data_IF_494081015807
#
_entry.id   IF_494081015807
#
_cell.length_a   1.000
_cell.length_b   1.000
_cell.length_c   1.000
_cell.angle_alpha   90.00
_cell.angle_beta   90.00
_cell.angle_gamma   90.00
#
_symmetry.space_group_name_H-M   'P 1'
#
loop_
_entity.id
_entity.type
_entity.pdbx_description
1 polymer ?
#
# COMPACT_ATOMS: atom_id res chain seq x y z
N UNK A 1 19.53 36.71 -20.99
CA UNK A 1 18.48 36.95 -21.24
C UNK A 1 17.40 35.86 -19.98
N UNK A 2 17.24 35.97 -19.25
CA UNK A 2 15.98 35.11 -18.34
C UNK A 2 15.25 34.75 -19.43
N UNK A 3 14.79 33.06 -19.20
CA UNK A 3 14.26 32.78 -19.98
C UNK A 3 12.76 32.81 -19.78
N UNK A 4 11.44 32.97 -20.56
CA UNK A 4 10.35 33.19 -19.98
C UNK A 4 9.92 32.37 -18.62
N UNK A 5 9.23 32.83 -17.62
CA UNK A 5 8.45 32.09 -16.54
C UNK A 5 8.12 31.18 -16.97
N UNK A 6 7.16 31.49 -18.10
CA UNK A 6 5.97 30.18 -18.72
C UNK A 6 6.60 29.30 -20.13
N UNK A 7 7.55 29.15 -20.61
CA UNK A 7 8.59 28.27 -21.60
C UNK A 7 9.25 27.32 -20.79
N UNK A 8 9.74 28.23 -19.35
CA UNK A 8 10.53 27.17 -18.53
C UNK A 8 10.12 25.86 -18.16
N UNK A 9 8.56 26.80 -17.77
CA UNK A 9 7.55 25.61 -17.32
C UNK A 9 7.06 24.50 -17.91
N UNK A 10 6.13 24.76 -19.21
CA UNK A 10 5.80 24.04 -20.36
C UNK A 10 7.43 23.53 -20.71
N UNK A 11 8.06 23.77 -21.09
CA UNK A 11 9.32 22.71 -21.63
C UNK A 11 9.45 21.65 -20.47
N UNK A 12 9.59 21.95 -19.31
CA UNK A 12 9.56 20.60 -18.34
C UNK A 12 9.11 20.11 -18.34
N UNK A 13 7.39 20.84 -17.61
CA UNK A 13 6.26 19.58 -17.75
C UNK A 13 6.67 18.50 -19.50
N UNK A 14 6.58 19.62 -20.44
CA UNK A 14 6.88 18.22 -21.55
C UNK A 14 7.92 17.66 -21.95
N UNK A 15 9.30 17.71 -21.02
CA UNK A 15 10.38 17.01 -20.65
C UNK A 15 9.76 15.61 -19.73
N UNK A 16 9.03 16.01 -18.61
CA UNK A 16 8.26 15.44 -17.95
C UNK A 16 7.45 14.20 -18.64
N UNK A 17 6.48 14.34 -19.51
CA UNK A 17 5.60 13.49 -20.34
C UNK A 17 6.43 12.55 -21.19
N UNK A 18 7.66 13.79 -21.90
CA UNK A 18 8.62 12.35 -22.94
C UNK A 18 9.64 11.52 -22.08
N UNK A 19 9.76 11.63 -21.07
CA UNK A 19 10.85 11.03 -20.36
C UNK A 19 10.64 10.51 -18.64
N UNK A 20 9.47 9.56 -19.02
CA UNK A 20 9.51 8.48 -17.90
C UNK A 20 10.72 7.73 -17.47
N UNK A 21 11.11 7.36 -16.12
CA UNK A 21 12.22 6.25 -15.98
C UNK A 21 11.70 5.11 -15.97
N UNK A 22 12.57 4.17 -16.59
CA UNK A 22 12.53 2.71 -16.73
C UNK A 22 11.64 2.27 -15.59
N UNK A 23 12.04 2.39 -14.48
CA UNK A 23 11.92 1.39 -13.11
C UNK A 23 10.65 2.09 -12.08
N UNK A 24 10.10 3.31 -13.08
CA UNK A 24 8.90 3.80 -12.52
C UNK A 24 7.69 3.37 -12.43
N UNK A 25 7.08 2.40 -11.71
CA UNK A 25 6.14 1.28 -11.63
C UNK A 25 4.49 2.10 -11.25
N UNK A 26 4.46 3.83 -11.51
CA UNK A 26 3.27 4.82 -11.35
C UNK A 26 2.72 5.05 -12.22
N UNK A 27 1.26 5.23 -11.94
CA UNK A 27 0.92 6.07 -13.07
C UNK A 27 1.51 7.76 -13.69
N UNK A 28 2.32 7.24 -14.67
CA UNK A 28 3.11 8.49 -15.06
C UNK A 28 1.67 9.64 -15.49
N UNK A 29 0.77 9.37 -15.90
CA UNK A 29 0.14 10.01 -16.62
C UNK A 29 -0.71 11.05 -15.68
N UNK A 30 -1.22 10.74 -14.59
CA UNK A 30 -1.96 10.91 -13.31
C UNK A 30 -0.79 12.32 -12.69
N UNK A 31 0.66 12.15 -12.48
CA UNK A 31 1.30 13.05 -12.53
C UNK A 31 1.65 13.86 -13.02
N UNK A 32 1.51 13.86 -14.83
CA UNK A 32 1.55 15.09 -16.02
C UNK A 32 -0.17 15.72 -15.87
N UNK A 33 -0.78 15.29 -15.73
CA UNK A 33 -2.19 15.54 -15.64
C UNK A 33 -2.56 16.49 -14.57
N UNK A 34 -1.85 16.46 -13.00
CA UNK A 34 -2.19 16.82 -12.34
C UNK A 34 -0.69 17.99 -12.15
N UNK A 35 0.24 18.39 -13.00
CA UNK A 35 1.47 19.24 -13.09
C UNK A 35 0.38 20.43 -14.04
N UNK A 36 -0.24 19.82 -15.10
CA UNK A 36 -0.91 20.57 -16.41
C UNK A 36 -2.04 21.66 -15.71
N UNK A 37 -2.89 20.94 -14.54
CA UNK A 37 -3.78 20.99 -13.74
C UNK A 37 -2.97 22.59 -12.79
N UNK A 38 -1.89 22.30 -12.07
CA UNK A 38 -1.45 23.11 -11.23
C UNK A 38 -0.92 24.12 -12.15
N UNK A 39 -0.36 24.18 -13.27
CA UNK A 39 0.26 25.26 -14.07
C UNK A 39 -0.92 25.97 -14.32
N UNK A 40 -2.03 25.56 -14.81
CA UNK A 40 -3.28 26.53 -15.39
C UNK A 40 -4.11 26.98 -13.97
N UNK A 41 -3.87 26.12 -12.60
CA UNK A 41 -4.90 27.37 -11.27
C UNK A 41 -4.35 27.74 -10.59
N UNK A 42 -2.58 27.79 -10.71
CA UNK A 42 -1.52 28.88 -9.46
C UNK A 42 -1.74 30.32 -10.16
N UNK A 43 -1.48 30.71 -9.22
CA UNK A 43 -1.16 32.02 -9.59
C UNK A 43 -0.04 31.91 -10.32
N UNK A 44 0.07 33.61 -11.08
CA UNK A 44 0.88 34.54 -11.71
C UNK A 44 2.46 33.97 -10.87
N UNK A 45 1.65 34.72 -9.98
CA UNK A 45 3.24 35.15 -8.79
C UNK A 45 4.12 33.94 -8.38
N UNK A 46 2.64 32.65 -8.17
CA UNK A 46 3.32 31.19 -7.59
C UNK A 46 3.90 30.72 -8.94
N UNK A 47 3.73 30.64 -9.74
CA UNK A 47 4.16 30.27 -11.17
C UNK A 47 5.41 30.76 -11.03
N UNK A 48 5.74 31.95 -11.10
CA UNK A 48 7.13 33.30 -11.40
C UNK A 48 8.11 32.40 -10.32
N UNK A 49 7.14 32.36 -8.87
CA UNK A 49 8.46 31.57 -7.88
C UNK A 49 9.03 30.46 -7.94
N UNK A 50 8.33 29.41 -8.81
CA UNK A 50 8.85 28.28 -8.97
C UNK A 50 9.71 28.41 -10.02
N UNK A 51 9.36 29.46 -10.82
CA UNK A 51 10.21 29.15 -11.94
C UNK A 51 11.69 29.52 -11.37
N UNK A 52 11.93 30.75 -10.98
CA UNK A 52 12.86 31.27 -10.26
C UNK A 52 13.79 30.21 -9.56
N UNK A 53 13.23 29.35 -8.83
CA UNK A 53 13.58 28.35 -8.53
C UNK A 53 14.31 27.25 -8.74
N UNK A 54 13.39 26.91 -10.12
CA UNK A 54 14.06 26.16 -10.99
C UNK A 54 15.43 26.76 -12.12
N UNK A 55 15.74 27.90 -11.61
CA UNK A 55 16.21 28.53 -12.74
C UNK A 55 18.08 27.80 -12.47
N UNK A 56 18.66 27.02 -13.28
CA UNK A 56 19.69 26.16 -13.03
C UNK A 56 21.21 27.27 -13.33
N UNK A 57 21.39 28.82 -13.70
CA UNK A 57 21.99 29.44 -14.43
C UNK A 57 23.24 29.81 -12.83
N UNK A 58 22.62 29.90 -11.46
CA UNK A 58 23.62 30.16 -10.84
C UNK A 58 23.72 28.63 -9.06
N UNK A 59 23.28 27.94 -9.97
CA UNK A 59 23.26 26.82 -8.93
C UNK A 59 24.42 26.08 -9.07
N UNK A 60 24.88 25.94 -7.45
CA UNK A 60 26.25 25.30 -6.69
C UNK A 60 26.67 24.19 -7.72
N UNK A 61 26.07 23.26 -7.96
CA UNK A 61 26.20 22.38 -8.45
C UNK A 61 25.49 21.55 -9.99
N UNK A 62 25.58 23.25 -10.96
CA UNK A 62 25.10 23.57 -11.98
C UNK A 62 25.74 21.88 -13.07
N UNK A 63 24.44 21.18 -13.37
CA UNK A 63 25.22 20.34 -14.31
C UNK A 63 25.57 20.74 -15.76
N UNK A 64 26.79 20.43 -16.52
CA UNK A 64 27.37 20.86 -17.48
C UNK A 64 26.84 20.38 -19.05
N UNK A 65 25.92 19.62 -19.00
CA UNK A 65 25.03 19.31 -20.23
C UNK A 65 23.56 19.95 -19.95
N UNK A 66 22.78 19.63 -20.79
CA UNK A 66 21.50 20.63 -21.00
C UNK A 66 20.11 19.42 -20.74
N UNK A 67 20.41 17.73 -20.94
CA UNK A 67 19.67 17.01 -20.31
C UNK A 67 19.71 16.96 -18.66
N UNK A 68 20.53 16.88 -18.07
CA UNK A 68 20.93 16.65 -16.63
C UNK A 68 20.19 17.95 -16.15
N UNK A 69 20.21 19.85 -16.09
CA UNK A 69 19.50 20.74 -15.89
C UNK A 69 17.93 20.67 -16.27
N UNK A 70 17.76 19.92 -17.32
CA UNK A 70 16.76 19.43 -16.99
C UNK A 70 15.78 18.19 -16.37
N UNK A 71 16.34 17.12 -16.04
CA UNK A 71 15.95 17.07 -15.14
C UNK A 71 15.95 16.99 -13.53
N UNK A 72 17.18 17.91 -13.49
CA UNK A 72 16.98 18.80 -11.79
C UNK A 72 15.36 19.90 -11.71
N UNK A 73 15.68 20.20 -13.22
CA UNK A 73 14.65 21.68 -13.37
C UNK A 73 13.02 20.40 -12.96
N UNK A 74 12.98 19.22 -13.94
CA UNK A 74 11.83 18.44 -13.71
C UNK A 74 11.40 18.03 -11.98
N UNK A 75 12.88 17.77 -11.14
CA UNK A 75 12.47 17.03 -10.01
C UNK A 75 12.27 18.71 -9.10
N UNK A 76 12.69 19.83 -9.21
CA UNK A 76 12.01 20.71 -8.38
C UNK A 76 10.76 21.04 -8.89
N UNK A 77 10.14 21.11 -9.87
CA UNK A 77 8.83 21.44 -10.65
C UNK A 77 7.80 20.58 -9.67
N UNK A 78 8.16 19.17 -9.92
CA UNK A 78 7.37 17.75 -9.62
C UNK A 78 7.52 18.00 -7.54
N UNK A 79 8.23 17.89 -7.31
CA UNK A 79 8.31 17.99 -5.50
C UNK A 79 7.68 19.61 -5.17
N UNK A 80 7.70 20.70 -5.76
CA UNK A 80 7.47 21.79 -5.16
C UNK A 80 5.81 21.97 -5.73
N UNK A 81 5.54 21.88 -6.75
CA UNK A 81 3.97 21.83 -7.38
C UNK A 81 3.14 21.13 -6.80
N UNK A 82 3.09 19.97 -6.39
CA UNK A 82 2.91 18.64 -6.00
C UNK A 82 2.64 17.88 -4.57
N UNK A 83 4.10 17.73 -4.10
CA UNK A 83 4.49 17.97 -2.54
C UNK A 83 4.44 18.42 -1.75
N UNK A 84 5.11 19.54 -1.27
CA UNK A 84 5.33 20.44 -0.65
C UNK A 84 4.89 21.83 -0.58
N UNK A 85 4.43 22.04 0.49
CA UNK A 85 3.67 23.64 0.94
C UNK A 85 4.37 24.42 0.19
N UNK A 86 4.18 25.51 -0.04
CA UNK A 86 4.85 26.92 -0.86
C UNK A 86 6.17 26.86 0.24
N UNK A 87 5.66 27.22 1.20
CA UNK A 87 6.73 27.59 2.50
C UNK A 87 8.57 26.94 2.66
N UNK A 88 8.09 25.29 1.45
CA UNK A 88 9.05 24.90 1.91
C UNK A 88 10.04 25.21 0.59
N UNK A 89 9.67 25.41 -0.55
CA UNK A 89 9.93 24.98 -2.36
C UNK A 89 11.56 25.70 -1.98
N UNK A 90 12.04 26.72 -0.97
CA UNK A 90 13.16 27.53 -1.35
C UNK A 90 14.00 26.28 -1.01
N UNK A 91 13.93 25.55 0.38
CA UNK A 91 14.58 25.20 0.60
C UNK A 91 14.86 23.35 -0.10
N UNK A 92 13.24 23.17 -0.72
CA UNK A 92 13.57 21.89 -1.40
C UNK A 92 14.27 22.27 -2.69
N UNK A 93 14.26 23.52 -3.18
CA UNK A 93 15.17 23.87 -4.69
C UNK A 93 16.49 24.12 -4.29
N UNK A 94 17.18 24.44 -3.40
CA UNK A 94 18.35 24.74 -2.36
C UNK A 94 18.84 23.32 -2.20
N UNK A 95 18.29 22.02 -1.94
CA UNK A 95 18.48 20.53 -1.62
C UNK A 95 18.67 19.91 -2.80
N UNK A 96 17.80 20.50 -3.92
CA UNK A 96 17.47 19.51 -5.13
C UNK A 96 19.34 20.39 -5.62
N UNK A 97 19.47 21.41 -6.17
CA UNK A 97 20.08 22.21 -6.76
C UNK A 97 21.57 21.89 -5.60
N UNK A 98 22.04 21.49 -4.73
CA UNK A 98 23.04 21.29 -3.83
C UNK A 98 23.44 19.79 -4.09
N UNK A 99 22.69 18.87 -4.62
CA UNK A 99 22.75 17.32 -4.36
C UNK A 99 24.02 17.30 -5.46
N UNK A 100 24.50 16.42 -5.63
CA UNK A 100 26.03 15.75 -6.36
C UNK A 100 25.34 14.52 -6.70
N UNK A 101 24.13 13.64 -6.71
CA UNK A 101 23.77 12.62 -7.01
C UNK A 101 23.29 12.64 -8.57
N UNK A 102 23.97 11.52 -9.62
CA UNK A 102 22.82 11.55 -10.63
C UNK A 102 21.89 12.00 -10.37
N UNK A 103 21.26 12.98 -11.38
CA UNK A 103 19.98 13.32 -11.91
C UNK A 103 18.90 12.67 -11.54
N UNK A 104 19.09 11.18 -12.13
CA UNK A 104 18.23 10.45 -12.54
C UNK A 104 17.02 9.96 -11.19
N UNK A 105 17.82 9.72 -10.40
CA UNK A 105 17.34 9.23 -9.33
C UNK A 105 16.57 10.34 -8.45
N UNK A 106 17.15 11.49 -7.95
CA UNK A 106 16.33 12.73 -7.17
C UNK A 106 15.25 12.35 -8.34
N UNK A 107 14.90 12.72 -9.43
CA UNK A 107 13.73 12.32 -10.50
C UNK A 107 12.77 11.55 -10.16
N UNK A 108 13.20 10.43 -10.26
CA UNK A 108 12.34 9.07 -10.14
C UNK A 108 12.04 9.41 -8.57
N UNK A 109 12.99 9.45 -7.56
CA UNK A 109 12.07 9.29 -6.27
C UNK A 109 10.70 10.93 -6.07
N UNK A 110 11.08 12.07 -6.71
CA UNK A 110 10.33 13.32 -6.64
C UNK A 110 8.71 12.77 -7.47
N UNK A 111 8.97 12.03 -8.24
CA UNK A 111 7.70 10.88 -9.18
C UNK A 111 6.98 10.62 -8.26
N UNK A 112 7.81 9.36 -7.66
CA UNK A 112 7.21 8.15 -6.21
C UNK A 112 6.31 9.31 -5.47
N UNK A 113 7.67 10.29 -4.58
CA UNK A 113 6.60 10.89 -3.86
C UNK A 113 5.38 12.00 -4.51
N UNK A 114 5.43 11.98 -5.45
CA UNK A 114 4.04 12.97 -6.13
C UNK A 114 3.05 11.69 -6.23
N UNK A 115 2.92 11.16 -7.00
CA UNK A 115 2.51 9.85 -7.00
C UNK A 115 2.18 9.31 -5.66
N UNK A 116 2.18 9.04 -4.83
CA UNK A 116 1.81 8.97 -3.18
C UNK A 116 1.14 9.83 -2.67
N UNK A 117 1.35 11.37 -3.00
CA UNK A 117 0.58 12.28 -2.16
C UNK A 117 -0.43 12.58 -3.00
N UNK A 118 -0.29 12.21 -4.29
CA UNK A 118 -1.56 12.06 -5.16
C UNK A 118 -3.01 11.43 -4.67
N UNK A 119 -2.54 10.30 -4.57
CA UNK A 119 -3.04 9.08 -4.00
C UNK A 119 -3.37 8.88 -2.96
N UNK A 120 -2.75 9.46 -1.96
CA UNK A 120 -3.46 9.68 -0.76
C UNK A 120 -4.42 11.45 -0.16
N UNK A 121 -4.33 12.27 -1.69
CA UNK A 121 -5.39 12.70 -1.24
C UNK A 121 -6.37 12.06 -0.64
N UNK A 122 -7.75 13.14 -0.01
CA UNK A 122 -9.34 12.74 0.44
C UNK A 122 -10.05 11.49 -1.02
N UNK A 123 -9.82 12.15 -1.66
CA UNK A 123 -10.63 11.96 -2.73
C UNK A 123 -10.44 10.82 -3.55
N UNK A 124 -9.31 10.36 -3.83
CA UNK A 124 -7.84 9.52 -4.69
C UNK A 124 -8.42 8.26 -3.58
N UNK A 125 -7.67 8.47 -2.40
CA UNK A 125 -7.87 7.65 -1.38
C UNK A 125 -8.84 6.53 -1.10
N UNK A 126 -10.31 7.44 -1.05
CA UNK A 126 -11.98 6.74 -0.82
C UNK A 126 -11.88 6.22 -1.98
N UNK A 127 -11.55 7.08 -3.36
CA UNK A 127 -11.69 6.07 -4.77
C UNK A 127 -11.41 4.79 -4.28
N UNK A 128 -9.84 4.51 -4.37
CA UNK A 128 -9.27 3.10 -3.72
C UNK A 128 -9.72 2.60 -2.79
N UNK A 129 -10.15 2.98 -1.51
CA UNK A 129 -10.92 2.05 -0.48
C UNK A 129 -12.51 1.66 -0.35
N UNK A 130 -12.74 2.24 -1.67
CA UNK A 130 -13.86 1.92 -2.60
C UNK A 130 -14.17 0.70 -2.90
N UNK A 131 -13.10 0.79 -3.59
CA UNK A 131 -12.49 -0.33 -4.57
C UNK A 131 -11.82 -1.48 -4.45
N UNK A 132 -11.18 -1.30 -3.01
CA UNK A 132 -10.93 -2.52 -2.14
C UNK A 132 -12.32 -2.76 -1.43
N UNK A 133 -13.22 -2.12 -1.07
CA UNK A 133 -14.74 -2.63 -0.43
C UNK A 133 -15.41 -3.26 -1.34
N UNK A 134 -15.42 -2.69 -2.78
CA UNK A 134 -16.39 -3.42 -3.85
C UNK A 134 -16.08 -4.29 -4.60
N UNK A 135 -14.88 -3.98 -5.43
CA UNK A 135 -14.11 -4.77 -5.93
C UNK A 135 -12.90 -5.57 -5.72
N UNK A 136 -12.19 -6.25 -3.91
CA UNK A 136 -11.31 -6.58 -3.68
C UNK A 136 -9.70 -6.93 -4.56
N UNK A 137 -10.79 -8.45 -4.98
CA UNK A 137 -9.88 -8.73 -6.02
C UNK A 137 -9.48 -8.01 -7.24
N UNK A 138 -10.12 -6.85 -7.79
CA UNK A 138 -9.50 -6.18 -8.66
C UNK A 138 -8.14 -4.95 -7.80
N UNK A 139 -8.80 -4.72 -7.19
CA UNK A 139 -7.54 -4.22 -5.69
C UNK A 139 -6.39 -4.65 -5.97
N UNK A 140 -6.71 -5.80 -5.20
CA UNK A 140 -5.47 -6.45 -4.61
C UNK A 140 -4.38 -7.02 -5.83
N UNK A 141 -4.82 -7.28 -7.26
CA UNK A 141 -4.45 -7.42 -8.35
C UNK A 141 -3.41 -6.30 -8.97
N UNK A 142 -3.91 -5.18 -8.40
CA UNK A 142 -2.92 -3.45 -9.31
C UNK A 142 -2.65 -2.97 -7.99
N UNK A 143 -2.58 -3.09 -6.35
CA UNK A 143 -2.36 -2.16 -5.53
C UNK A 143 -1.81 -3.39 -5.00
N UNK A 144 -0.18 -3.05 -3.97
CA UNK A 144 0.07 -3.70 -2.94
C UNK A 144 -0.45 -2.73 -1.72
N UNK A 145 -0.79 -3.95 -0.69
CA UNK A 145 -1.84 -3.38 0.21
C UNK A 145 -0.67 -4.26 1.64
N UNK A 146 -0.38 -3.13 2.48
CA UNK A 146 0.65 -3.53 3.51
C UNK A 146 -0.86 -3.03 5.14
N UNK A 147 -0.73 -3.89 5.97
CA UNK A 147 -1.67 -3.69 7.17
C UNK A 147 -1.10 -3.44 8.42
N UNK A 148 -0.86 -2.33 9.33
CA UNK A 148 0.19 -2.44 10.44
C UNK A 148 -1.48 -2.51 11.08
N UNK A 149 -1.57 -3.25 12.00
CA UNK A 149 -2.15 -3.71 13.07
C UNK A 149 -1.89 -3.63 14.60
N UNK A 150 -2.70 -4.11 15.48
CA UNK A 150 -2.26 -3.97 16.90
C UNK A 150 -3.07 -5.57 17.37
N UNK A 151 -2.32 -6.54 18.28
CA UNK A 151 -2.70 -7.26 19.14
C UNK A 151 -3.63 -7.59 19.57
N UNK A 152 -4.65 -6.93 19.73
CA UNK A 152 -5.89 -7.12 20.27
C UNK A 152 -6.87 -7.35 18.66
N UNK A 153 -8.24 -8.45 18.80
CA UNK A 153 -8.89 -8.72 18.58
C UNK A 153 -10.04 -7.96 18.20
N UNK A 154 -10.25 -6.48 17.56
CA UNK A 154 -10.98 -5.73 18.13
C UNK A 154 -11.06 -4.37 16.96
N UNK A 155 -12.27 -3.70 16.71
CA UNK A 155 -12.22 -2.38 15.99
C UNK A 155 -10.81 -1.33 16.05
N UNK A 156 -10.34 -1.06 15.30
CA UNK A 156 -9.25 -0.22 15.21
C UNK A 156 -9.84 0.88 14.04
N UNK A 157 -9.43 2.38 14.13
CA UNK A 157 -9.27 3.18 13.01
C UNK A 157 -8.48 2.76 12.63
N UNK A 158 -7.92 2.68 11.05
CA UNK A 158 -6.82 2.99 10.42
C UNK A 158 -6.93 3.81 9.53
N UNK A 159 -5.59 4.56 9.48
CA UNK A 159 -5.17 5.45 7.98
C UNK A 159 -5.30 5.00 6.79
N UNK A 160 -5.64 5.41 5.94
CA UNK A 160 -5.51 4.76 4.17
C UNK A 160 -4.82 6.05 3.36
N UNK A 161 -3.61 5.61 3.07
CA UNK A 161 -2.47 6.55 2.03
C UNK A 161 -1.53 5.48 1.46
N UNK A 162 -0.98 5.97 0.33
CA UNK A 162 -0.12 5.29 -0.49
C UNK A 162 1.39 6.05 -0.02
N UNK A 163 2.44 5.44 0.37
CA UNK A 163 3.24 5.39 0.44
C UNK A 163 4.46 4.28 -0.54
N UNK A 164 5.50 5.12 -0.89
CA UNK A 164 6.48 3.87 -2.36
C UNK A 164 5.73 3.01 -2.39
N UNK A 165 4.34 3.74 -2.97
CA UNK A 165 3.54 3.13 -3.65
C UNK A 165 2.49 1.81 -3.73
N UNK A 166 2.63 1.90 -2.07
CA UNK A 166 2.14 0.89 -1.36
C UNK A 166 0.60 1.85 -0.58
N UNK A 167 -0.12 0.89 -0.73
CA UNK A 167 -1.41 1.45 0.08
C UNK A 167 -1.25 1.00 1.69
N UNK A 168 -1.44 1.61 2.53
CA UNK A 168 -0.94 0.95 3.63
C UNK A 168 -2.31 1.50 4.65
N UNK A 169 -2.71 0.24 5.48
CA UNK A 169 -3.86 0.64 6.11
C UNK A 169 -2.79 0.53 7.81
N UNK A 170 -3.46 1.60 8.48
CA UNK A 170 -2.18 1.63 9.23
C UNK A 170 -3.12 2.17 11.02
N UNK A 171 -3.14 1.52 11.86
CA UNK A 171 -4.03 1.98 13.18
C UNK A 171 -2.80 2.38 14.29
N UNK A 172 -1.50 2.30 13.94
CA UNK A 172 -0.70 3.06 14.70
C UNK A 172 -0.55 4.57 14.59
N UNK A 173 -0.68 4.96 13.37
CA UNK A 173 -0.36 5.99 12.76
C UNK A 173 -1.71 6.55 12.05
N UNK A 174 -3.27 6.96 12.81
CA UNK A 174 -4.14 7.06 11.76
C UNK A 174 -4.51 8.15 10.90
N UNK A 175 -3.40 9.49 11.24
CA UNK A 175 -3.81 10.90 11.26
C UNK A 175 -2.92 10.94 9.67
N UNK A 176 -1.80 9.66 9.72
CA UNK A 176 -1.01 10.08 8.65
C UNK A 176 -1.85 9.75 7.34
N UNK A 177 -3.11 8.86 7.26
CA UNK A 177 -4.34 8.51 6.80
C UNK A 177 -5.19 10.34 6.63
N UNK A 178 -5.15 10.91 5.48
CA UNK A 178 -6.14 12.01 5.39
C UNK A 178 -7.82 11.07 5.36
N UNK A 179 -7.90 9.86 5.20
CA UNK A 179 -9.22 9.71 5.34
C UNK A 179 -9.04 8.38 6.30
N UNK A 180 -10.10 8.28 7.11
CA UNK A 180 -9.81 7.19 8.03
C UNK A 180 -11.16 5.48 7.45
N UNK A 181 -10.74 4.28 8.15
CA UNK A 181 -11.67 3.22 8.18
C UNK A 181 -11.66 2.84 9.27
N UNK A 182 -12.93 2.40 10.05
CA UNK A 182 -13.00 0.92 10.74
C UNK A 182 -12.84 -0.17 10.28
N UNK A 183 -12.06 -1.10 11.29
CA UNK A 183 -11.96 -2.19 10.95
C UNK A 183 -11.61 -3.14 12.15
N UNK A 184 -11.68 -4.42 12.02
CA UNK A 184 -11.56 -5.79 12.98
C UNK A 184 -10.06 -6.25 12.92
N UNK A 185 -8.97 -6.15 13.64
CA UNK A 185 -8.31 -6.61 13.19
C UNK A 185 -7.94 -8.34 13.89
N UNK A 186 -7.11 -9.33 12.88
CA UNK A 186 -7.17 -10.36 13.29
C UNK A 186 -6.01 -10.95 13.82
N UNK A 187 -5.98 -10.65 15.20
CA UNK A 187 -4.29 -11.09 15.77
C UNK A 187 -3.92 -12.31 15.25
N UNK A 188 -2.50 -12.11 15.25
CA UNK A 188 -1.37 -13.39 15.33
C UNK A 188 -1.78 -14.30 16.35
N UNK A 189 -2.24 -15.29 16.97
CA UNK A 189 -1.76 -16.62 17.65
C UNK A 189 -0.88 -17.34 17.52
N UNK A 190 0.45 -17.41 18.15
CA UNK A 190 1.39 -18.46 18.10
C UNK A 190 0.85 -19.98 18.01
N UNK A 191 1.37 -20.92 17.22
CA UNK A 191 0.74 -22.34 17.13
C UNK A 191 1.37 -23.09 18.28
N UNK A 192 2.43 -22.62 19.01
CA UNK A 192 2.66 -23.13 20.22
C UNK A 192 1.75 -22.89 21.34
N UNK A 193 0.98 -22.09 21.08
CA UNK A 193 -0.71 -21.60 22.11
C UNK A 193 -1.72 -22.64 21.58
N UNK A 194 -1.56 -23.39 20.56
CA UNK A 194 -2.66 -24.07 20.01
C UNK A 194 -2.93 -25.66 19.69
N UNK A 195 -1.60 -26.13 19.40
CA UNK A 195 -0.90 -26.74 18.45
C UNK A 195 -1.53 -28.52 19.63
N UNK A 196 -1.73 -28.32 20.67
CA UNK A 196 -2.35 -28.97 21.67
C UNK A 196 -3.82 -29.17 21.50
N UNK A 197 -4.42 -28.46 20.97
CA UNK A 197 -5.72 -28.47 20.86
C UNK A 197 -6.62 -27.88 19.90
N UNK A 198 -6.07 -28.33 18.34
CA UNK A 198 -6.41 -27.51 17.06
C UNK A 198 -7.80 -27.35 17.11
N UNK A 199 -9.19 -28.28 17.73
CA UNK A 199 -9.51 -28.46 17.52
C UNK A 199 -10.79 -27.47 18.36
N UNK A 200 -10.18 -26.30 18.55
CA UNK A 200 -10.63 -25.49 19.73
C UNK A 200 -9.92 -24.08 19.55
N UNK A 201 -9.54 -23.66 18.50
CA UNK A 201 -9.00 -22.44 18.21
C UNK A 201 -10.09 -21.32 18.53
N UNK A 202 -9.52 -20.74 19.14
CA UNK A 202 -10.41 -18.84 19.78
C UNK A 202 -10.40 -18.18 18.55
N UNK A 203 -11.51 -18.09 17.91
CA UNK A 203 -11.80 -17.20 16.63
C UNK A 203 -12.12 -15.72 17.49
N UNK A 204 -11.53 -14.74 15.99
CA UNK A 204 -11.78 -12.88 16.16
C UNK A 204 -13.28 -13.24 15.58
N UNK A 205 -14.05 -12.90 16.10
CA UNK A 205 -15.73 -12.99 15.73
C UNK A 205 -16.02 -11.48 14.89
N UNK A 206 -16.76 -10.91 13.64
CA UNK A 206 -17.28 -9.88 13.64
C UNK A 206 -18.39 -9.33 14.49
N UNK A 207 -18.76 -10.19 14.44
CA UNK A 207 -19.54 -9.57 15.70
C UNK A 207 -19.28 -8.81 17.12
N UNK A 208 -18.34 -8.51 17.46
CA UNK A 208 -17.35 -7.77 18.17
C UNK A 208 -17.71 -6.50 17.91
N UNK A 209 -17.98 -6.03 16.73
CA UNK A 209 -18.39 -5.18 15.59
C UNK A 209 -19.55 -4.83 14.65
N UNK A 210 -20.83 -4.61 14.79
CA UNK A 210 -21.32 -4.90 13.56
C UNK A 210 -20.94 -3.41 12.50
N UNK A 211 -20.27 -2.43 12.79
CA UNK A 211 -20.37 -1.57 11.77
C UNK A 211 -18.97 -1.58 11.15
N UNK A 212 -18.18 -2.70 11.43
CA UNK A 212 -17.09 -2.83 10.74
C UNK A 212 -17.35 -3.45 9.13
N UNK A 213 -16.85 -3.24 7.82
CA UNK A 213 -16.97 -3.87 6.68
C UNK A 213 -15.53 -4.33 6.61
N UNK A 214 -14.85 -4.65 7.40
CA UNK A 214 -13.36 -4.93 6.82
C UNK A 214 -12.84 -5.42 8.15
N UNK A 215 -12.29 -7.10 8.00
CA UNK A 215 -11.54 -7.59 8.84
C UNK A 215 -10.25 -7.83 8.39
N UNK A 216 -9.22 -7.52 9.04
CA UNK A 216 -7.85 -7.40 8.14
C UNK A 216 -6.74 -8.39 8.96
N UNK A 217 -5.50 -8.95 8.54
CA UNK A 217 -4.99 -9.64 8.92
C UNK A 217 -3.66 -8.36 8.87
N UNK A 218 -2.10 -8.67 9.77
CA UNK A 218 -0.85 -7.93 9.38
C UNK A 218 -0.34 -8.50 8.67
N UNK A 219 0.64 -7.92 7.92
CA UNK A 219 1.37 -8.91 6.57
C UNK A 219 2.44 -10.30 7.55
N UNK A 220 2.24 -11.42 7.09
CA UNK A 220 2.72 -12.60 7.51
C UNK A 220 3.44 -13.43 5.89
N UNK A 221 4.46 -14.53 7.02
CA UNK A 221 5.74 -14.97 5.82
C UNK A 221 5.45 -16.67 6.85
N UNK A 222 4.21 -17.62 6.04
CA UNK A 222 3.88 -18.53 6.96
C UNK A 222 3.39 -19.34 7.54
N UNK A 223 2.32 -18.05 8.26
CA UNK A 223 1.21 -18.23 8.82
C UNK A 223 -0.11 -18.80 8.07
N UNK A 224 -0.79 -19.54 9.13
CA UNK A 224 -2.10 -19.85 8.38
C UNK A 224 -3.45 -19.31 9.15
N UNK A 225 -4.40 -18.66 7.90
CA UNK A 225 -5.44 -18.21 7.95
C UNK A 225 -6.66 -19.10 8.19
N UNK A 226 -7.51 -19.37 9.47
CA UNK A 226 -8.40 -20.07 9.50
C UNK A 226 -9.66 -19.10 9.36
N UNK A 227 -10.68 -19.86 8.55
CA UNK A 227 -12.17 -19.25 9.12
C UNK A 227 -13.00 -19.81 8.84
N UNK A 228 -14.53 -19.29 9.15
CA UNK A 228 -15.65 -19.84 8.86
C UNK A 228 -16.92 -18.50 8.42
N UNK A 229 -17.66 -18.89 7.16
CA UNK A 229 -18.38 -17.78 6.78
C UNK A 229 -19.80 -18.31 7.08
N UNK A 230 -20.74 -17.40 7.80
CA UNK A 230 -22.02 -17.86 7.37
C UNK A 230 -22.57 -16.69 7.85
N UNK A 231 -22.99 -16.59 6.21
CA UNK A 231 -23.84 -15.28 5.86
C UNK A 231 -23.03 -14.17 6.76
N UNK A 232 -23.63 -13.45 7.02
CA UNK A 232 -23.21 -11.77 8.19
C UNK A 232 -22.15 -12.25 9.11
N UNK A 233 -21.92 -13.19 9.90
CA UNK A 233 -20.75 -13.96 10.16
C UNK A 233 -19.60 -14.43 9.68
N UNK A 234 -18.78 -13.69 10.04
CA UNK A 234 -17.32 -14.45 9.96
C UNK A 234 -16.53 -14.80 11.05
N UNK A 235 -16.19 -15.86 11.30
CA UNK A 235 -15.12 -16.07 12.45
C UNK A 235 -13.78 -16.10 12.10
N UNK A 236 -12.85 -15.87 12.43
CA UNK A 236 -11.35 -15.71 12.07
C UNK A 236 -10.00 -16.03 13.34
N UNK A 237 -8.84 -16.60 12.22
CA UNK A 237 -8.05 -16.87 13.32
C UNK A 237 -6.78 -17.07 12.49
N UNK A 238 -5.82 -16.39 13.23
CA UNK A 238 -4.31 -15.78 12.20
C UNK A 238 -3.08 -16.73 12.93
N UNK A 239 -3.01 -17.59 12.89
CA UNK A 239 -1.68 -18.73 13.65
C UNK A 239 -0.68 -18.62 12.77
N UNK A 240 0.08 -18.28 14.04
CA UNK A 240 1.40 -17.82 13.47
C UNK A 240 2.71 -19.30 13.44
N UNK A 241 3.50 -19.76 13.06
CA UNK A 241 4.49 -20.52 12.90
C UNK A 241 5.58 -20.66 14.21
N UNK A 242 5.78 -18.97 14.65
CA UNK A 242 6.36 -18.74 16.53
C UNK A 242 7.34 -19.44 15.43
N UNK A 243 8.65 -18.49 14.77
CA UNK A 243 10.39 -18.38 14.89
C UNK A 243 10.01 -19.54 13.80
N UNK A 244 11.46 -19.52 12.57
CA UNK A 244 11.95 -20.45 11.94
C UNK A 244 12.91 -21.51 12.83
N UNK A 245 12.87 -21.51 13.73
CA UNK A 245 13.70 -21.77 14.89
C UNK A 245 13.35 -23.63 15.40
N UNK A 246 12.27 -23.82 15.40
CA UNK A 246 11.38 -24.89 15.90
C UNK A 246 11.63 -26.24 14.65
N UNK A 247 12.04 -26.32 13.62
CA UNK A 247 11.48 -26.92 12.59
C UNK A 247 10.07 -27.47 12.04
N UNK A 248 9.56 -26.43 12.75
CA UNK A 248 7.99 -26.08 12.42
C UNK A 248 7.92 -25.35 11.40
N UNK A 249 7.39 -26.07 10.46
CA UNK A 249 7.40 -25.09 9.13
C UNK A 249 5.50 -24.40 8.68
N UNK A 250 5.40 -23.94 7.87
CA UNK A 250 4.37 -23.24 7.53
C UNK A 250 3.84 -24.20 6.93
N UNK A 251 3.80 -24.39 6.09
CA UNK A 251 3.22 -26.09 5.89
C UNK A 251 2.69 -27.02 6.54
N UNK A 252 3.74 -27.43 7.34
CA UNK A 252 3.09 -28.45 8.58
C UNK A 252 2.31 -27.78 9.31
N UNK A 253 1.96 -26.42 9.65
CA UNK A 253 1.02 -25.95 10.38
C UNK A 253 0.20 -26.05 9.70
N UNK A 254 0.06 -25.78 8.54
CA UNK A 254 -1.30 -25.75 7.26
C UNK A 254 -1.79 -27.05 7.45
N UNK A 255 -1.37 -28.19 7.39
CA UNK A 255 -1.42 -29.60 7.43
C UNK A 255 -2.28 -29.75 8.68
N UNK A 256 -1.55 -29.48 9.74
CA UNK A 256 -1.92 -30.06 10.82
C UNK A 256 -3.59 -29.29 11.41
N UNK A 257 -3.73 -28.09 10.70
CA UNK A 257 -4.86 -27.17 10.95
C UNK A 257 -5.88 -27.75 10.37
N UNK A 258 -5.39 -27.93 8.44
CA UNK A 258 -6.24 -28.39 7.85
C UNK A 258 -7.66 -29.74 8.29
N UNK A 259 -6.68 -30.66 8.76
CA UNK A 259 -6.50 -32.27 9.33
C UNK A 259 -7.67 -32.13 10.68
N UNK A 260 -7.33 -31.51 11.60
CA UNK A 260 -7.65 -31.18 13.08
C UNK A 260 -8.44 -30.03 13.83
N UNK A 261 -8.17 -28.90 12.86
CA UNK A 261 -8.62 -27.77 13.36
C UNK A 261 -10.15 -26.87 13.01
N UNK A 262 -10.48 -26.44 14.25
CA UNK A 262 -11.68 -26.09 14.48
C UNK A 262 -11.54 -25.06 15.38
N UNK A 263 -12.33 -23.77 15.22
CA UNK A 263 -13.26 -23.03 16.43
C UNK A 263 -13.86 -23.41 17.54
N UNK A 264 -13.41 -23.13 18.98
CA UNK A 264 -14.52 -23.01 19.99
C UNK A 264 -15.79 -22.45 20.34
N UNK A 265 -15.67 -20.90 19.61
CA UNK A 265 -16.42 -20.30 19.21
C UNK A 265 -17.20 -19.89 17.93
N UNK A 266 -17.04 -21.03 17.34
CA UNK A 266 -17.48 -21.12 15.64
C UNK A 266 -18.95 -20.24 15.67
N UNK A 267 -19.20 -20.16 14.29
CA UNK A 267 -20.25 -19.13 13.84
C UNK A 267 -21.22 -20.53 13.48
N UNK A 268 -21.14 -21.88 13.45
CA UNK A 268 -21.54 -22.77 12.22
C UNK A 268 -21.40 -22.77 11.02
N UNK A 269 -20.56 -22.03 10.35
CA UNK A 269 -20.04 -22.21 8.82
C UNK A 269 -19.23 -23.12 8.96
N UNK A 270 -18.87 -23.09 7.51
CA UNK A 270 -17.77 -24.78 7.50
C UNK A 270 -16.64 -23.97 7.70
N UNK A 271 -15.82 -24.49 8.62
CA UNK A 271 -13.95 -24.18 8.58
C UNK A 271 -13.23 -24.35 7.88
N UNK A 272 -12.65 -23.81 7.13
CA UNK A 272 -11.78 -23.39 6.37
C UNK A 272 -9.90 -23.27 6.59
N UNK A 273 -9.09 -23.38 6.45
CA UNK A 273 -7.48 -22.92 6.16
C UNK A 273 -6.66 -22.52 5.42
N UNK A 274 -6.28 -21.88 5.08
CA UNK A 274 -5.77 -21.24 3.74
C UNK A 274 -4.00 -20.87 4.54
N UNK A 275 -3.31 -22.04 4.29
CA UNK A 275 -1.67 -21.43 4.68
C UNK A 275 -0.95 -22.15 3.11
N UNK A 276 0.26 -22.32 4.01
CA UNK A 276 1.45 -22.38 2.92
C UNK A 276 0.79 -24.02 2.55
N UNK A 277 1.32 -24.29 1.42
CA UNK A 277 1.17 -25.69 0.89
C UNK A 277 2.22 -26.09 -0.04
N UNK A 278 2.60 -27.36 -0.30
CA UNK A 278 3.82 -27.92 -1.53
C UNK A 278 3.42 -27.33 -2.86
N UNK A 279 4.04 -27.50 -3.82
CA UNK A 279 3.79 -26.67 -4.85
C UNK A 279 2.97 -28.61 -5.76
N UNK A 280 2.50 -28.05 -6.53
CA UNK A 280 1.42 -28.46 -7.17
C UNK A 280 0.76 -29.33 -6.69
N UNK A 281 0.66 -29.57 -4.83
CA UNK A 281 -0.38 -29.88 -3.89
C UNK A 281 -1.71 -29.76 -4.48
N UNK A 282 -2.39 -28.70 -5.35
CA UNK A 282 -3.49 -28.89 -5.64
C UNK A 282 -3.93 -28.06 -4.27
N UNK A 283 -4.05 -28.21 -3.15
CA UNK A 283 -4.58 -27.98 -2.18
C UNK A 283 -4.91 -26.40 -2.19
N UNK A 284 -5.80 -26.35 -1.05
CA UNK A 284 -6.32 -24.80 -0.52
C UNK A 284 -5.30 -24.00 0.10
N UNK A 285 -4.80 -22.99 0.07
CA UNK A 285 -3.63 -22.18 -0.18
C UNK A 285 -2.35 -21.64 -0.67
N UNK A 286 -1.23 -21.28 -0.01
CA UNK A 286 -0.78 -20.45 -1.02
C UNK A 286 1.09 -21.07 -0.95
N UNK A 287 1.88 -20.66 -1.93
CA UNK A 287 3.25 -21.82 -2.50
C UNK A 287 3.92 -21.00 -1.52
N UNK A 288 5.04 -21.81 -1.10
CA UNK A 288 5.97 -21.81 -0.40
C UNK A 288 7.10 -20.66 -0.94
N UNK A 289 6.97 -20.56 -2.17
CA UNK A 289 7.21 -19.61 -2.56
C UNK A 289 7.02 -17.97 -2.76
N UNK A 290 6.00 -17.86 -1.59
CA UNK A 290 5.04 -16.28 -1.39
C UNK A 290 6.41 -15.74 -0.42
N UNK A 291 6.87 -14.39 -0.44
CA UNK A 291 7.37 -14.04 0.39
C UNK A 291 6.62 -13.07 1.69
N UNK A 292 5.44 -13.17 1.47
CA UNK A 292 4.64 -12.72 2.09
C UNK A 292 3.25 -12.75 1.81
N UNK A 293 2.11 -12.59 2.49
CA UNK A 293 0.54 -12.88 2.32
C UNK A 293 -0.27 -11.98 3.39
N UNK A 294 -1.21 -11.19 2.97
CA UNK A 294 -2.07 -10.23 3.38
C UNK A 294 -4.00 -10.79 3.37
N UNK A 295 -4.10 -10.99 4.42
CA UNK A 295 -5.97 -11.78 4.23
C UNK A 295 -6.40 -10.16 4.15
N UNK A 296 -7.37 -10.03 3.32
CA UNK A 296 -8.60 -8.80 4.05
C UNK A 296 -10.36 -9.49 3.22
N UNK A 297 -10.72 -9.42 5.00
CA UNK A 297 -12.13 -10.30 4.70
C UNK A 297 -13.18 -8.39 4.49
N UNK A 298 -13.96 -8.63 3.70
CA UNK A 298 -14.77 -7.69 3.02
C UNK A 298 -16.29 -8.34 3.45
N UNK A 299 -17.02 -7.09 4.00
CA UNK A 299 -18.30 -7.23 3.97
C UNK A 299 -19.34 -7.07 2.80
N UNK A 300 -19.91 -7.27 2.48
CA UNK A 300 -20.73 -6.83 0.91
C UNK A 300 -21.96 -7.22 0.77
N UNK A 301 -22.69 -6.34 0.93
CA UNK A 301 -24.45 -6.67 1.14
C UNK A 301 -24.77 -7.61 2.17
N UNK A 302 -24.43 -7.63 3.00
CA UNK A 302 -24.70 -8.08 4.44
C UNK A 302 -24.05 -9.19 4.88
N UNK A 303 -23.00 -10.11 3.73
CA UNK A 303 -22.32 -11.27 3.69
C UNK A 303 -20.77 -11.03 3.41
N UNK A 304 -19.96 -11.41 4.20
CA UNK A 304 -18.93 -11.18 4.27
C UNK A 304 -17.79 -12.51 3.16
N UNK A 305 -16.69 -12.41 3.08
CA UNK A 305 -15.52 -12.48 2.08
C UNK A 305 -14.64 -12.23 2.05
N UNK A 306 -13.54 -13.79 1.87
CA UNK A 306 -12.19 -13.74 2.26
C UNK A 306 -11.32 -13.44 0.87
N UNK A 307 -10.40 -12.55 1.03
CA UNK A 307 -9.25 -12.52 -0.22
C UNK A 307 -7.92 -12.54 0.40
N UNK A 308 -7.10 -12.94 -0.41
CA UNK A 308 -5.68 -12.95 0.00
C UNK A 308 -5.17 -11.94 -1.28
N UNK A 309 -4.02 -11.66 -0.51
CA UNK A 309 -2.97 -10.54 -1.79
C UNK A 309 -1.19 -11.23 -1.20
N UNK A 310 -1.08 -12.15 -2.29
CA UNK A 310 0.20 -13.18 -1.98
C UNK A 310 1.38 -12.28 -3.10
N UNK A 311 2.20 -12.11 -1.95
CA UNK A 311 3.19 -11.61 -2.93
C UNK A 311 4.45 -12.79 -3.01
N UNK A 312 4.72 -12.45 -4.09
CA UNK A 312 5.78 -13.35 -4.65
C UNK A 312 7.44 -12.34 -5.40
N UNK A 313 7.37 -11.67 -4.70
CA UNK A 313 8.59 -10.66 -4.70
C UNK A 313 8.65 -9.83 -6.30
N UNK A 314 8.53 -10.47 -7.23
CA UNK A 314 8.36 -9.90 -8.13
C UNK A 314 7.04 -9.27 -8.75
N UNK A 315 6.18 -9.59 -7.94
CA UNK A 315 4.84 -9.39 -8.52
C UNK A 315 3.94 -9.96 -7.26
N UNK A 316 2.53 -9.51 -7.06
CA UNK A 316 1.45 -9.99 -6.37
C UNK A 316 0.53 -10.51 -6.98
N UNK A 317 -0.24 -11.11 -6.47
CA UNK A 317 -1.91 -11.84 -6.77
C UNK A 317 -2.72 -11.34 -5.89
N UNK A 318 -4.21 -10.79 -6.09
CA UNK A 318 -5.52 -10.93 -5.46
C UNK A 318 -6.29 -12.04 -5.90
N UNK A 319 -6.38 -13.00 -4.68
CA UNK A 319 -7.84 -13.88 -5.04
C UNK A 319 -8.79 -14.02 -3.54
N UNK A 320 -9.70 -14.89 -4.34
CA UNK A 320 -10.98 -14.73 -3.33
C UNK A 320 -10.55 -16.53 -2.63
N UNK A 321 -10.90 -16.19 -1.35
CA UNK A 321 -10.64 -17.73 -0.58
C UNK A 321 -12.14 -18.05 -0.08
N UNK A 322 -12.52 -16.96 0.12
CA UNK A 322 -14.25 -17.34 0.86
C UNK A 322 -14.92 -16.56 0.43
#
# INVERSE_FOLDING_TARGET
MSKDVEVRLQETIQFIRTHQPPNFAGDFNTIVQALNTWRRTASAQTRRTLSVLMSQEKAPNRPKNQVDRTYRRATILVKCALVEPETQWAATAAQVNNSTHTFANPYTWALEASRDKLLSSPAAARENLNLLKTHPKSFLNQHKLIVNGRPQGQRFSYGFYMENGIYNLDCNMPFKGLITEDAINVPATPYGNVQNNLGNIQATLSSVDTNCDLMLTTQFTGCCYCFMVNGANLAAAHIDPQGRTTGITGQHISQQIRANGDFSNGNGGTFEAYGRIAVGSGLFGYPQTAQQMIIVAVKKAGTWRVYAQIDMGTHFTGERIG
#
